data_IF_375661980240
#
_entry.id   IF_375661980240
#
_cell.length_a   1.000
_cell.length_b   1.000
_cell.length_c   1.000
_cell.angle_alpha   90.00
_cell.angle_beta   90.00
_cell.angle_gamma   90.00
#
_symmetry.space_group_name_H-M   'P 1'
#
loop_
_entity.id
_entity.type
_entity.pdbx_description
1 polymer ?
#
# COMPACT_ATOMS: atom_id res chain seq x y z
N UNK A 1 -18.78 -52.25 12.77
CA UNK A 1 -18.14 -51.68 12.29
C UNK A 1 -18.49 -50.93 11.46
N UNK A 2 -18.69 -49.67 12.67
CA UNK A 2 -19.94 -48.52 12.16
C UNK A 2 -18.71 -47.06 12.49
N UNK A 3 -18.16 -46.78 11.11
CA UNK A 3 -16.90 -45.62 11.68
C UNK A 3 -16.28 -44.58 10.21
N UNK A 4 -17.16 -45.09 9.41
CA UNK A 4 -16.66 -44.27 7.87
C UNK A 4 -17.58 -43.49 7.37
N UNK A 5 -18.68 -42.96 7.92
CA UNK A 5 -19.45 -41.69 7.85
C UNK A 5 -18.72 -40.57 8.13
N UNK A 6 -18.30 -40.35 8.82
CA UNK A 6 -17.54 -38.86 9.74
C UNK A 6 -16.57 -37.78 8.88
N UNK A 7 -15.88 -38.61 8.04
CA UNK A 7 -14.79 -38.61 7.42
C UNK A 7 -14.99 -37.93 6.10
N UNK A 8 -16.63 -37.81 5.39
CA UNK A 8 -16.63 -37.52 3.77
C UNK A 8 -17.48 -36.05 4.13
N UNK A 9 -17.69 -35.37 5.54
CA UNK A 9 -18.13 -34.53 5.74
C UNK A 9 -17.56 -33.27 5.99
N UNK A 10 -15.80 -33.62 6.42
CA UNK A 10 -15.02 -32.54 6.40
C UNK A 10 -14.58 -31.54 5.41
N UNK A 11 -14.98 -32.25 4.02
CA UNK A 11 -14.09 -32.45 2.77
C UNK A 11 -14.66 -31.28 1.80
N UNK A 12 -15.51 -30.17 2.50
CA UNK A 12 -15.99 -29.00 1.98
C UNK A 12 -15.88 -28.27 2.72
N UNK A 13 -14.35 -27.47 3.07
CA UNK A 13 -14.08 -26.36 3.65
C UNK A 13 -13.96 -25.32 2.34
N UNK A 14 -15.15 -25.12 2.07
CA UNK A 14 -14.57 -24.64 0.75
C UNK A 14 -13.64 -23.20 0.64
N UNK A 15 -13.01 -24.05 -0.55
CA UNK A 15 -11.72 -23.15 -1.37
C UNK A 15 -11.51 -22.15 -1.00
N UNK A 16 -10.18 -21.05 -0.71
CA UNK A 16 -10.20 -19.87 -0.88
C UNK A 16 -10.07 -19.19 -1.96
N UNK A 17 -11.51 -18.52 -2.01
CA UNK A 17 -11.42 -17.87 -3.32
C UNK A 17 -9.98 -16.92 -3.41
N UNK A 18 -9.25 -16.82 -4.59
CA UNK A 18 -7.71 -16.42 -4.87
C UNK A 18 -9.02 -15.21 -5.30
N UNK A 19 -8.21 -14.45 -4.96
CA UNK A 19 -8.45 -12.96 -5.34
C UNK A 19 -7.68 -12.33 -6.56
N UNK A 20 -7.73 -12.43 -7.46
CA UNK A 20 -7.67 -12.45 -8.76
C UNK A 20 -6.15 -11.48 -8.72
N UNK A 21 -5.27 -12.15 -9.01
CA UNK A 21 -4.13 -11.07 -9.16
C UNK A 21 -4.10 -9.65 -9.85
N UNK A 22 -5.16 -9.78 -11.17
CA UNK A 22 -5.41 -8.23 -11.57
C UNK A 22 -5.98 -7.19 -10.82
N UNK A 23 -6.56 -7.48 -9.50
CA UNK A 23 -7.42 -6.98 -8.58
C UNK A 23 -6.13 -6.32 -7.88
N UNK A 24 -5.33 -6.86 -7.28
CA UNK A 24 -4.04 -6.41 -6.49
C UNK A 24 -3.14 -5.57 -7.37
N UNK A 25 -2.83 -5.80 -8.68
CA UNK A 25 -2.25 -4.94 -9.40
C UNK A 25 -2.60 -3.87 -9.53
N UNK A 26 -3.97 -3.56 -10.13
CA UNK A 26 -5.07 -2.82 -10.03
C UNK A 26 -5.08 -2.10 -8.99
N UNK A 27 -4.76 -2.47 -7.42
CA UNK A 27 -4.86 -1.58 -6.23
C UNK A 27 -3.54 -0.88 -6.01
N UNK A 28 -2.20 -1.93 -6.72
CA UNK A 28 -0.56 -1.38 -6.54
C UNK A 28 -0.83 0.52 -7.65
N UNK A 29 -1.52 -0.52 -8.70
CA UNK A 29 -0.87 0.98 -9.91
C UNK A 29 -1.65 2.06 -9.45
N UNK A 30 -3.14 1.78 -9.19
CA UNK A 30 -3.96 2.85 -8.60
C UNK A 30 -3.55 4.04 -7.32
N UNK A 31 -2.76 3.23 -6.20
CA UNK A 31 -2.13 3.59 -5.23
C UNK A 31 -0.73 4.78 -5.87
N UNK A 32 -0.31 4.26 -6.93
CA UNK A 32 0.56 5.14 -7.29
C UNK A 32 0.41 6.51 -8.10
N UNK A 33 -1.11 5.79 -9.07
CA UNK A 33 -1.52 7.42 -9.61
C UNK A 33 -1.82 8.08 -9.01
N UNK A 34 -2.80 7.92 -7.79
CA UNK A 34 -2.94 8.82 -6.79
C UNK A 34 -2.31 9.73 -6.00
N UNK A 35 -0.91 9.08 -5.68
CA UNK A 35 0.33 10.08 -5.06
C UNK A 35 0.73 10.89 -6.06
N UNK A 36 0.70 10.38 -7.45
CA UNK A 36 1.28 11.17 -8.46
C UNK A 36 -0.04 12.54 -8.71
N UNK A 37 -1.04 12.44 -8.49
CA UNK A 37 -1.99 13.59 -8.93
C UNK A 37 -2.37 14.11 -7.32
N UNK A 38 -1.81 13.76 -6.14
CA UNK A 38 -2.15 14.54 -5.13
C UNK A 38 -0.34 15.43 -5.49
N UNK A 39 0.72 14.98 -5.66
CA UNK A 39 1.84 15.66 -6.30
C UNK A 39 1.72 16.39 -7.15
N UNK A 40 1.13 16.49 -8.22
CA UNK A 40 0.69 17.14 -9.66
C UNK A 40 0.10 18.69 -8.82
N UNK A 41 -1.27 18.05 -8.19
CA UNK A 41 -2.48 19.18 -7.57
C UNK A 41 -1.49 20.16 -6.34
N UNK A 42 -0.86 19.68 -5.39
CA UNK A 42 -0.33 20.53 -5.18
C UNK A 42 1.22 21.15 -5.52
N UNK A 43 0.96 20.84 -6.61
CA UNK A 43 2.34 22.01 -7.52
C UNK A 43 2.61 23.56 -7.62
N UNK A 44 1.30 23.63 -7.93
CA UNK A 44 0.43 24.89 -8.13
C UNK A 44 0.44 25.25 -6.50
N UNK A 45 0.80 24.79 -5.28
CA UNK A 45 0.26 25.69 -3.65
C UNK A 45 1.44 26.79 -3.31
N UNK A 46 1.04 27.83 -3.69
CA UNK A 46 1.79 29.19 -3.06
C UNK A 46 2.01 28.81 -1.32
N UNK A 47 3.64 28.79 -1.33
CA UNK A 47 4.19 28.54 0.38
C UNK A 47 4.25 27.05 0.42
N UNK A 48 3.98 25.85 -0.28
CA UNK A 48 4.25 24.79 0.22
C UNK A 48 6.06 24.39 -0.67
N UNK A 49 6.94 23.26 0.35
CA UNK A 49 8.04 23.45 0.11
C UNK A 49 8.08 22.32 -0.98
N UNK A 50 9.01 22.09 -1.88
CA UNK A 50 9.23 21.18 -2.38
C UNK A 50 9.14 19.34 -2.23
N UNK A 51 9.80 19.72 -0.79
CA UNK A 51 10.03 18.17 0.31
C UNK A 51 8.28 17.78 0.97
N UNK A 52 7.56 18.87 1.03
CA UNK A 52 7.06 18.79 2.04
C UNK A 52 5.83 18.00 0.97
N UNK A 53 6.13 18.45 -0.42
CA UNK A 53 4.88 17.80 -1.04
C UNK A 53 5.12 16.27 -1.98
N UNK A 54 6.50 15.96 -1.76
CA UNK A 54 6.77 14.56 -1.75
C UNK A 54 6.24 13.87 -0.73
N UNK A 55 6.44 14.52 0.49
CA UNK A 55 6.74 13.62 1.79
C UNK A 55 4.60 13.68 1.57
N UNK A 56 3.61 14.22 1.40
CA UNK A 56 2.43 14.16 1.71
C UNK A 56 2.33 12.95 0.51
N UNK A 57 2.05 13.45 -1.08
CA UNK A 57 2.23 12.05 -1.95
C UNK A 57 2.85 10.30 -1.48
N UNK A 58 3.97 10.83 -0.77
CA UNK A 58 4.51 9.04 -0.29
C UNK A 58 3.47 8.89 0.80
N UNK A 59 2.65 9.80 1.68
CA UNK A 59 1.77 9.71 2.93
C UNK A 59 0.63 8.78 2.21
N UNK A 60 0.14 9.80 1.17
CA UNK A 60 -1.19 9.06 0.73
C UNK A 60 -1.02 8.05 -0.36
N UNK A 61 0.16 7.38 -0.89
CA UNK A 61 0.47 6.26 -1.13
C UNK A 61 0.32 5.72 -0.29
N UNK A 62 1.17 5.44 1.02
CA UNK A 62 0.98 4.65 2.64
C UNK A 62 -0.64 4.77 2.91
N UNK A 63 -1.31 5.44 3.14
CA UNK A 63 -2.50 5.31 3.57
C UNK A 63 -3.65 4.69 2.38
N UNK A 64 -3.49 4.75 0.92
CA UNK A 64 -3.95 3.71 0.15
C UNK A 64 -3.42 2.57 0.32
N UNK A 65 -2.45 2.36 0.71
CA UNK A 65 -1.70 0.71 0.65
C UNK A 65 -2.36 -0.20 1.51
N UNK A 66 -2.34 0.96 2.84
CA UNK A 66 -2.98 0.06 4.11
C UNK A 66 -4.07 0.20 3.74
N UNK A 67 -5.57 0.85 3.47
CA UNK A 67 -6.51 0.73 3.54
C UNK A 67 -6.97 -0.57 2.59
N UNK A 68 -6.20 -0.49 1.50
CA UNK A 68 -6.64 -1.56 0.76
C UNK A 68 -6.13 -2.97 0.55
N UNK A 69 -4.69 -2.92 1.65
CA UNK A 69 -4.02 -4.28 2.21
C UNK A 69 -3.47 -4.46 0.58
N UNK A 70 -3.33 -3.90 -0.13
CA UNK A 70 -2.55 -3.99 -1.41
C UNK A 70 -0.91 -4.43 -1.24
N UNK A 71 -0.47 -4.08 -0.27
CA UNK A 71 1.15 -4.69 0.03
C UNK A 71 1.14 -4.81 1.76
N UNK A 72 1.80 -5.69 1.94
CA UNK A 72 1.60 -5.97 3.86
C UNK A 72 1.76 -4.45 4.10
N UNK A 73 1.50 -4.37 5.87
CA UNK A 73 1.47 -3.79 6.50
C UNK A 73 3.01 -2.81 6.73
N UNK A 74 3.88 -4.07 6.72
CA UNK A 74 5.57 -4.16 7.53
C UNK A 74 6.06 -3.73 6.26
N UNK A 75 5.62 -4.01 4.93
CA UNK A 75 6.05 -3.88 3.71
C UNK A 75 6.12 -2.00 3.43
N UNK A 76 4.96 -1.71 3.32
CA UNK A 76 4.30 -0.38 3.17
C UNK A 76 5.18 0.90 4.40
N UNK A 77 5.07 0.13 5.28
CA UNK A 77 5.68 1.19 6.07
C UNK A 77 7.35 1.31 6.29
N UNK A 78 8.14 0.96 5.49
CA UNK A 78 9.68 0.65 4.75
C UNK A 78 9.61 2.08 3.82
N UNK A 79 8.26 2.52 2.83
CA UNK A 79 8.36 3.13 1.84
C UNK A 79 9.02 4.60 2.11
N UNK A 80 8.86 4.96 3.40
CA UNK A 80 9.57 6.58 3.88
C UNK A 80 10.99 6.60 3.76
N UNK A 81 11.54 5.59 4.62
CA UNK A 81 13.03 5.57 4.86
C UNK A 81 13.73 5.16 3.40
N UNK A 82 12.92 4.61 2.68
CA UNK A 82 13.63 4.96 0.81
C UNK A 82 13.29 5.72 0.19
N UNK A 83 11.88 6.14 0.11
CA UNK A 83 11.47 6.72 -0.99
C UNK A 83 11.67 8.70 -0.85
N UNK A 84 11.52 8.74 0.82
CA UNK A 84 11.95 10.40 1.09
C UNK A 84 13.20 10.86 1.15
N UNK A 85 14.22 10.16 1.10
CA UNK A 85 15.80 10.46 0.71
C UNK A 85 16.06 10.48 -0.36
N UNK A 86 15.61 9.49 -1.55
CA UNK A 86 15.43 9.54 -2.94
C UNK A 86 14.94 10.94 -3.07
N UNK A 87 13.94 11.37 -2.60
CA UNK A 87 13.13 12.37 -3.67
C UNK A 87 13.31 13.62 -3.09
N UNK A 88 13.52 13.99 -1.45
CA UNK A 88 13.69 15.05 -0.74
C UNK A 88 15.14 15.42 -0.43
N UNK A 89 15.72 16.36 0.02
CA UNK A 89 16.82 16.42 0.64
C UNK A 89 16.78 16.02 1.83
N UNK A 90 15.90 15.48 2.98
CA UNK A 90 15.56 15.30 3.87
C UNK A 90 16.59 13.41 4.20
N UNK A 91 16.83 13.60 5.97
CA UNK A 91 17.50 12.46 6.16
C UNK A 91 16.52 11.51 6.37
N UNK A 92 17.32 10.67 6.76
CA UNK A 92 16.60 9.19 7.04
C UNK A 92 16.13 9.20 8.36
N UNK A 93 16.62 10.17 9.20
CA UNK A 93 16.04 10.38 10.66
C UNK A 93 15.13 11.86 10.52
N UNK A 94 14.64 12.66 9.81
CA UNK A 94 13.62 13.20 9.34
C UNK A 94 12.14 12.53 8.95
N UNK A 95 12.77 11.38 8.23
CA UNK A 95 11.25 10.55 7.54
C UNK A 95 10.72 9.64 8.43
N UNK A 96 11.36 9.43 9.29
CA UNK A 96 11.17 8.66 10.29
C UNK A 96 10.37 8.74 11.83
N UNK A 97 10.67 10.26 11.85
CA UNK A 97 10.13 11.11 13.03
C UNK A 97 8.49 11.05 12.97
#
# INVERSE_FOLDING_TARGET
MHQQGEYAEYADEAAPSQRSARVIWGLRAGGLVVALLVWLLLGGSEGLSPDARWVAAVGTLMAIWWMTEAIPLSATSLLPIVLIPMLTERTVGEATA
#
